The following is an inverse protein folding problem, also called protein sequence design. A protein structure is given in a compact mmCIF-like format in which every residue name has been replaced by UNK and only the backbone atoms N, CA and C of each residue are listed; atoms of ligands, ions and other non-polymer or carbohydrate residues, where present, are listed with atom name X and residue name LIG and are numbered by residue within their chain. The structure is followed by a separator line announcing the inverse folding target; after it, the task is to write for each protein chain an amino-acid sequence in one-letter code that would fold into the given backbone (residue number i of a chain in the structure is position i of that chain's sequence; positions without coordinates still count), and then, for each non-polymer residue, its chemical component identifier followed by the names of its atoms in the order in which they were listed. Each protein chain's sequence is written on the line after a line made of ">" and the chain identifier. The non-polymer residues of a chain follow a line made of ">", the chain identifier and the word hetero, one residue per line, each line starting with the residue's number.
data_IF_621356026757
#
_entry.id   IF_621356026757
#
_cell.length_a   1.000
_cell.length_b   1.000
_cell.length_c   1.000
_cell.angle_alpha   90.00
_cell.angle_beta   90.00
_cell.angle_gamma   90.00
#
_symmetry.space_group_name_H-M   'P 1'
#
loop_
_entity.id
_entity.type
_entity.pdbx_description
1 polymer ?
#
# COMPACT_ATOMS: atom_id res chain seq x y z
N UNK A 1 -10.97 19.79 -28.57
CA UNK A 1 -10.45 18.79 -27.88
C UNK A 1 -10.98 16.98 -28.41
N UNK A 2 -10.38 16.79 -29.02
CA UNK A 2 -10.65 15.18 -29.85
C UNK A 2 -11.09 14.12 -28.48
N UNK A 3 -12.46 13.90 -28.76
CA UNK A 3 -12.49 12.78 -28.47
C UNK A 3 -12.48 11.35 -29.05
N UNK A 4 -12.05 10.46 -28.81
CA UNK A 4 -11.78 8.95 -29.37
C UNK A 4 -10.31 8.76 -29.20
N UNK A 5 -9.35 8.22 -29.84
CA UNK A 5 -8.29 7.68 -30.00
C UNK A 5 -7.20 8.34 -28.84
N UNK A 6 -7.22 10.17 -29.89
CA UNK A 6 -6.90 11.49 -28.66
C UNK A 6 -6.92 11.22 -27.33
N UNK A 7 -8.47 11.42 -26.72
CA UNK A 7 -9.18 10.85 -25.20
C UNK A 7 -8.58 9.25 -24.70
N UNK A 8 -8.30 8.62 -25.43
CA UNK A 8 -8.04 7.27 -24.41
C UNK A 8 -6.74 7.23 -24.43
N UNK A 9 -5.17 7.69 -25.05
CA UNK A 9 -4.05 7.90 -25.22
C UNK A 9 -3.99 9.10 -23.60
N UNK A 10 -4.67 10.26 -23.89
CA UNK A 10 -4.60 10.94 -22.84
C UNK A 10 -5.17 10.43 -21.80
N UNK A 11 -6.07 9.26 -21.33
CA UNK A 11 -6.48 8.81 -20.18
C UNK A 11 -5.41 7.62 -19.44
N UNK A 12 -4.51 7.61 -20.56
CA UNK A 12 -3.42 6.66 -20.42
C UNK A 12 -2.20 7.17 -19.27
N UNK A 13 -2.52 7.73 -18.47
CA UNK A 13 -1.78 8.38 -17.36
C UNK A 13 -0.65 6.83 -17.20
N UNK A 14 0.77 7.31 -17.11
CA UNK A 14 1.32 6.30 -16.04
C UNK A 14 2.15 7.49 -15.16
N UNK A 15 2.16 6.81 -14.23
CA UNK A 15 2.15 7.22 -12.69
C UNK A 15 3.80 6.61 -12.45
N UNK A 16 4.99 6.38 -12.55
CA UNK A 16 5.81 5.60 -12.65
C UNK A 16 7.08 6.64 -12.03
N UNK A 17 7.10 6.39 -10.26
CA UNK A 17 7.77 7.31 -9.26
C UNK A 17 8.59 5.95 -8.40
N UNK A 18 9.68 6.70 -8.18
CA UNK A 18 10.61 6.31 -7.13
C UNK A 18 11.02 7.06 -6.04
N UNK A 19 11.09 7.20 -4.72
CA UNK A 19 11.26 7.78 -3.89
C UNK A 19 11.82 7.54 -2.74
N UNK A 20 13.54 7.78 -2.54
CA UNK A 20 14.56 7.37 -1.68
C UNK A 20 14.76 8.14 -0.58
N UNK A 21 14.59 7.54 0.67
CA UNK A 21 14.95 8.39 1.70
C UNK A 21 16.02 7.85 2.78
N UNK A 22 17.23 8.77 2.99
CA UNK A 22 18.02 8.21 3.95
C UNK A 22 17.85 8.57 5.36
N UNK A 23 17.97 7.81 6.28
CA UNK A 23 17.99 8.46 8.07
C UNK A 23 19.26 8.23 8.59
N UNK A 24 20.05 9.59 8.65
CA UNK A 24 21.62 9.41 8.51
C UNK A 24 21.85 9.50 10.37
N UNK A 25 21.13 10.20 10.75
CA UNK A 25 21.08 11.10 12.17
C UNK A 25 20.12 10.23 13.12
N UNK A 26 20.81 10.31 14.58
CA UNK A 26 20.20 9.53 15.18
C UNK A 26 18.65 10.15 15.53
N UNK A 27 17.68 9.38 16.03
CA UNK A 27 16.70 9.67 16.97
C UNK A 27 16.08 9.91 15.41
N UNK A 28 16.36 10.32 14.29
CA UNK A 28 15.92 11.16 12.78
C UNK A 28 14.86 9.84 12.58
N UNK A 29 13.51 10.84 11.87
CA UNK A 29 12.41 10.59 11.71
C UNK A 29 11.83 10.75 10.71
N UNK A 30 11.48 9.52 9.25
CA UNK A 30 11.27 10.06 7.80
C UNK A 30 9.21 9.55 7.59
N UNK A 31 8.51 10.45 7.39
CA UNK A 31 7.13 9.71 7.28
C UNK A 31 7.01 10.08 5.67
N UNK A 32 6.25 8.85 5.28
CA UNK A 32 5.85 8.95 3.21
C UNK A 32 4.33 8.90 3.79
N UNK A 33 3.85 9.60 3.40
CA UNK A 33 2.23 9.33 3.21
C UNK A 33 1.68 9.52 1.73
N UNK A 34 1.07 8.87 0.83
CA UNK A 34 0.58 8.71 -0.51
C UNK A 34 -0.65 8.23 -0.62
N UNK A 35 -1.46 9.06 -1.65
CA UNK A 35 -2.40 8.29 -2.76
C UNK A 35 -2.21 8.52 -4.08
N UNK A 36 -2.65 7.50 -4.64
CA UNK A 36 -2.40 6.82 -6.19
C UNK A 36 -3.93 6.64 -6.43
N UNK A 37 -4.04 7.42 -7.33
CA UNK A 37 -5.66 7.26 -8.03
C UNK A 37 -5.12 7.91 -9.52
N UNK A 38 -6.07 7.78 -10.04
CA UNK A 38 -6.38 8.32 -11.76
C UNK A 38 -5.84 7.81 -12.40
N UNK A 39 -4.42 7.57 -12.75
CA UNK A 39 -3.62 6.67 -13.76
C UNK A 39 -3.93 5.41 -13.81
N UNK A 40 -4.00 5.32 -15.65
CA UNK A 40 -3.78 3.93 -16.16
C UNK A 40 -3.04 2.49 -15.26
N UNK A 41 -1.97 3.37 -15.15
CA UNK A 41 -0.59 2.54 -14.46
C UNK A 41 -0.25 3.32 -13.44
N UNK A 42 0.10 2.60 -12.06
CA UNK A 42 1.13 3.32 -11.34
C UNK A 42 1.88 2.08 -11.11
N UNK A 43 3.11 2.35 -10.29
CA UNK A 43 3.68 1.74 -10.29
C UNK A 43 5.18 2.57 -8.94
N UNK A 44 5.07 2.79 -7.79
CA UNK A 44 5.53 3.78 -7.17
C UNK A 44 5.64 2.86 -5.98
N UNK A 45 6.91 2.80 -5.89
CA UNK A 45 7.81 2.60 -4.31
C UNK A 45 9.33 3.14 -3.90
N UNK A 46 8.09 4.22 -3.08
CA UNK A 46 9.35 4.56 -1.88
C UNK A 46 10.15 3.97 -0.69
N UNK A 47 11.08 4.67 -1.05
CA UNK A 47 12.15 3.52 0.48
C UNK A 47 12.70 4.62 1.67
N UNK A 48 12.78 3.64 2.40
CA UNK A 48 13.80 4.62 3.88
C UNK A 48 14.56 3.35 4.32
N UNK A 49 15.94 3.64 4.26
CA UNK A 49 17.27 3.43 4.67
C UNK A 49 17.15 4.17 6.63
N UNK A 50 16.96 3.26 7.30
CA UNK A 50 17.26 3.58 8.86
C UNK A 50 18.94 3.50 9.26
N UNK A 51 19.84 4.44 8.92
CA UNK A 51 21.06 4.04 9.20
C UNK A 51 21.15 4.87 10.83
N UNK A 52 20.82 5.72 11.10
CA UNK A 52 20.58 6.22 12.52
C UNK A 52 20.83 5.23 13.32
N UNK A 53 20.94 5.42 14.30
CA UNK A 53 20.32 4.58 15.42
C UNK A 53 18.98 5.42 16.37
N UNK A 54 18.20 4.75 16.81
CA UNK A 54 16.73 5.30 17.50
C UNK A 54 15.88 6.07 16.19
N UNK A 55 16.25 5.65 14.83
CA UNK A 55 15.68 6.50 13.37
C UNK A 55 14.51 5.49 13.47
N UNK A 56 13.25 6.42 12.95
CA UNK A 56 11.84 6.16 12.75
C UNK A 56 11.13 6.22 11.14
N UNK A 57 10.45 5.14 10.32
CA UNK A 57 10.50 5.34 9.23
C UNK A 57 8.19 5.36 9.30
N UNK A 58 7.67 5.86 8.74
CA UNK A 58 6.67 5.62 8.41
C UNK A 58 6.10 5.66 7.01
N UNK A 59 5.22 4.70 6.53
CA UNK A 59 4.66 4.54 5.32
C UNK A 59 3.17 4.44 5.29
N UNK A 60 2.32 5.36 5.19
CA UNK A 60 1.35 5.18 4.77
C UNK A 60 0.41 5.13 3.16
N UNK A 61 -0.09 4.67 2.86
CA UNK A 61 -0.73 4.34 1.75
C UNK A 61 -1.95 4.11 1.50
N UNK A 62 -2.74 5.40 0.17
CA UNK A 62 -4.22 4.68 -0.16
C UNK A 62 -4.03 4.41 -1.22
N UNK A 63 -4.28 3.26 -2.14
CA UNK A 63 -4.54 3.14 -3.53
C UNK A 63 -5.89 2.62 -4.23
N UNK A 64 -6.48 3.38 -4.63
CA UNK A 64 -7.83 3.91 -5.01
C UNK A 64 -7.78 3.96 -6.81
N UNK A 65 -8.54 1.97 -7.23
CA UNK A 65 -8.54 1.87 -8.78
C UNK A 65 -9.41 1.42 -9.51
N UNK A 66 -9.72 1.99 -10.12
CA UNK A 66 -11.40 1.35 -11.21
C UNK A 66 -11.34 1.23 -12.58
N UNK A 67 -12.09 0.55 -13.38
CA UNK A 67 -12.23 0.41 -14.52
C UNK A 67 -11.23 -0.90 -14.74
N UNK A 68 -9.99 -0.22 -15.80
CA UNK A 68 -8.94 -1.42 -15.97
C UNK A 68 -8.03 -0.52 -15.81
N UNK A 69 -7.84 0.08 -14.28
CA UNK A 69 -6.52 0.46 -13.81
C UNK A 69 -5.71 -0.04 -12.94
N UNK A 70 -4.03 0.05 -13.08
CA UNK A 70 -3.36 -0.67 -12.70
C UNK A 70 -2.39 -0.50 -11.45
N UNK A 71 -2.28 -0.59 -10.03
CA UNK A 71 -1.70 -0.06 -9.48
C UNK A 71 -0.72 -0.78 -9.21
N UNK A 72 0.53 -1.06 -9.10
CA UNK A 72 1.83 -1.93 -8.12
C UNK A 72 2.48 -1.15 -7.29
N UNK A 73 2.24 -1.00 -6.05
CA UNK A 73 2.41 0.20 -4.92
C UNK A 73 3.35 -0.70 -4.11
N UNK A 74 3.61 0.09 -3.25
CA UNK A 74 4.76 -0.67 -2.12
C UNK A 74 5.76 -0.04 -1.58
N UNK A 75 6.31 -0.63 -0.45
CA UNK A 75 7.59 0.21 0.29
C UNK A 75 8.73 -0.90 0.45
N UNK A 76 9.99 -0.17 0.67
CA UNK A 76 11.05 -0.45 1.20
C UNK A 76 11.56 -0.36 2.17
N UNK A 77 11.48 -0.39 3.64
CA UNK A 77 12.27 -0.53 4.91
C UNK A 77 13.14 -1.12 5.52
N UNK A 78 14.77 0.00 4.90
CA UNK A 78 15.98 -1.41 5.11
C UNK A 78 16.71 -0.35 6.48
N UNK A 79 16.38 -1.63 7.74
CA UNK A 79 17.00 -1.57 8.86
C UNK A 79 18.37 -1.70 9.11
N UNK A 80 19.67 -0.72 8.92
CA UNK A 80 20.58 -0.80 9.58
C UNK A 80 21.01 -0.45 10.96
N UNK A 81 20.62 1.00 11.38
CA UNK A 81 21.10 1.20 12.71
C UNK A 81 20.16 0.23 14.13
N UNK A 82 20.86 0.72 15.20
CA UNK A 82 20.20 -0.18 16.20
C UNK A 82 19.03 0.26 16.50
N UNK A 83 18.22 -0.28 17.29
CA UNK A 83 16.76 0.08 17.99
C UNK A 83 15.87 0.95 17.00
N UNK A 84 16.36 0.67 15.86
CA UNK A 84 15.19 1.17 14.52
C UNK A 84 13.37 1.23 14.49
N UNK A 85 13.00 1.70 13.77
CA UNK A 85 11.59 1.52 14.22
C UNK A 85 10.58 1.66 12.49
N UNK A 86 10.34 1.19 12.09
CA UNK A 86 9.23 1.26 10.90
C UNK A 86 8.32 0.74 11.71
N UNK A 87 7.04 1.86 10.67
CA UNK A 87 5.64 1.36 10.68
C UNK A 87 4.89 1.42 8.79
N UNK A 88 4.63 0.23 8.41
CA UNK A 88 3.85 0.27 7.12
C UNK A 88 2.18 0.54 6.90
N UNK A 89 1.49 0.74 6.67
CA UNK A 89 -0.08 0.64 6.36
C UNK A 89 -0.64 1.34 5.42
N UNK A 90 -0.78 0.37 4.33
CA UNK A 90 -1.27 0.37 2.99
C UNK A 90 -2.82 0.06 2.87
N UNK A 91 -3.71 0.93 2.40
CA UNK A 91 -4.69 0.55 2.03
C UNK A 91 -5.18 0.32 0.62
N UNK A 92 -5.93 -0.65 0.10
CA UNK A 92 -6.28 -0.91 -1.28
C UNK A 92 -8.14 -0.87 -1.53
N UNK A 93 -8.41 -0.19 -2.45
CA UNK A 93 -9.34 -0.25 -2.78
C UNK A 93 -9.34 -0.68 -4.32
N UNK A 94 -9.82 -1.49 -4.46
CA UNK A 94 -10.27 -2.01 -6.37
C UNK A 94 -11.82 -1.98 -6.67
N UNK A 95 -12.13 -1.44 -7.92
CA UNK A 95 -13.57 -1.78 -7.86
C UNK A 95 -13.22 -1.94 -9.70
N UNK A 96 -14.27 -2.42 -10.60
CA UNK A 96 -14.87 -2.88 -11.88
C UNK A 96 -13.84 -3.62 -12.11
N UNK A 97 -12.89 -4.14 -12.89
CA UNK A 97 -12.07 -4.46 -13.46
C UNK A 97 -10.21 -4.54 -13.30
N UNK A 98 -10.19 -3.36 -12.30
CA UNK A 98 -9.02 -2.80 -11.71
C UNK A 98 -8.00 -3.72 -11.03
N UNK A 99 -7.13 -3.62 -10.90
CA UNK A 99 -5.82 -4.77 -10.10
C UNK A 99 -4.70 -3.61 -9.54
N UNK A 100 -5.17 -4.30 -7.88
CA UNK A 100 -4.07 -3.10 -6.84
C UNK A 100 -3.36 -4.39 -6.49
N UNK A 101 -1.65 -4.27 -6.69
CA UNK A 101 -0.95 -4.99 -5.92
C UNK A 101 -0.21 -4.08 -5.06
N UNK A 102 0.16 -4.99 -3.77
CA UNK A 102 1.34 -4.25 -2.64
C UNK A 102 2.30 -4.74 -2.83
N UNK A 103 3.74 -4.46 -2.52
CA UNK A 103 4.71 -4.86 -2.63
C UNK A 103 5.52 -4.45 -1.30
N UNK A 104 5.74 -5.42 -0.36
CA UNK A 104 6.43 -4.77 0.93
C UNK A 104 8.04 -5.40 0.70
N UNK A 105 9.02 -4.19 1.08
CA UNK A 105 10.10 -5.27 2.04
C UNK A 105 11.06 -4.39 2.82
N UNK A 106 10.71 -5.61 4.00
CA UNK A 106 11.44 -5.15 5.11
C UNK A 106 12.75 -6.04 5.07
N UNK A 107 13.92 -5.06 5.33
CA UNK A 107 15.03 -5.91 5.84
C UNK A 107 15.55 -5.25 6.92
N UNK A 108 16.26 -6.03 7.48
CA UNK A 108 16.99 -6.18 9.24
C UNK A 108 18.63 -6.38 8.98
N UNK A 109 19.37 -5.73 8.46
CA UNK A 109 21.07 -6.20 8.59
C UNK A 109 21.53 -6.89 9.61
N UNK A 110 22.22 -7.24 9.84
CA UNK A 110 23.20 -8.11 10.84
C UNK A 110 23.52 -7.23 11.90
N UNK A 111 23.73 -5.75 11.63
CA UNK A 111 24.07 -4.60 12.97
C UNK A 111 23.11 -3.74 13.38
N UNK A 112 21.48 -4.35 12.55
CA UNK A 112 20.52 -4.05 13.45
C UNK A 112 19.64 -4.32 14.59
N UNK A 113 20.46 -4.49 15.90
CA UNK A 113 20.10 -4.89 16.57
C UNK A 113 18.80 -3.96 16.99
N UNK A 114 17.65 -5.32 17.68
CA UNK A 114 16.60 -4.45 18.01
C UNK A 114 15.23 -3.68 17.33
N UNK A 115 15.53 -4.35 15.70
CA UNK A 115 14.83 -2.96 14.84
C UNK A 115 13.53 -3.50 15.10
N UNK A 116 12.50 -3.02 15.11
CA UNK A 116 10.72 -3.34 14.92
C UNK A 116 10.66 -2.90 13.49
N UNK A 117 9.72 -3.81 12.85
CA UNK A 117 8.73 -3.10 11.48
C UNK A 117 7.01 -3.99 12.37
N UNK A 118 6.34 -2.94 11.81
CA UNK A 118 4.95 -3.24 11.75
C UNK A 118 4.44 -3.15 10.38
N UNK A 119 3.67 -4.11 10.03
CA UNK A 119 3.37 -3.78 8.19
C UNK A 119 1.86 -4.50 8.34
N UNK A 120 1.07 -3.27 8.23
CA UNK A 120 -0.43 -3.74 7.63
C UNK A 120 -0.93 -3.46 6.40
N UNK A 121 -1.76 -4.37 5.51
CA UNK A 121 -2.13 -4.11 4.29
C UNK A 121 -3.24 -4.73 3.83
N UNK A 122 -4.23 -3.62 3.97
CA UNK A 122 -5.14 -3.82 3.86
C UNK A 122 -6.55 -3.28 2.70
N UNK A 123 -7.04 -4.72 1.58
CA UNK A 123 -8.00 -4.63 0.75
C UNK A 123 -8.85 -4.55 0.75
N UNK A 124 -9.79 -3.61 -0.11
CA UNK A 124 -11.24 -3.73 -0.69
C UNK A 124 -11.20 -3.95 -1.62
N UNK A 125 -12.46 -5.03 -2.05
CA UNK A 125 -12.75 -5.16 -3.68
C UNK A 125 -14.16 -5.16 -3.82
N UNK A 126 -14.29 -3.94 -4.81
CA UNK A 126 -16.21 -3.75 -4.90
C UNK A 126 -16.35 -4.09 -6.48
N UNK A 127 -16.81 -5.65 -6.62
CA UNK A 127 -17.06 -6.09 -7.72
C UNK A 127 -16.74 -7.51 -7.69
N UNK A 128 -17.13 -8.20 -8.69
CA UNK A 128 -16.33 -9.64 -9.09
C UNK A 128 -15.03 -9.27 -9.62
N UNK A 129 -14.96 -8.64 -10.66
CA UNK A 129 -13.80 -8.95 -11.64
C UNK A 129 -12.88 -7.98 -11.31
N UNK A 130 -12.48 -7.37 -10.24
CA UNK A 130 -11.44 -6.30 -9.27
C UNK A 130 -10.67 -7.68 -8.93
N UNK A 131 -9.61 -7.32 -8.44
CA UNK A 131 -7.69 -7.61 -7.77
C UNK A 131 -7.47 -7.18 -6.62
N UNK A 132 -7.10 -7.57 -5.57
CA UNK A 132 -5.65 -6.85 -4.66
C UNK A 132 -4.83 -8.12 -4.49
N UNK A 133 -3.54 -7.90 -4.53
CA UNK A 133 -2.32 -9.01 -4.37
C UNK A 133 -1.39 -8.05 -3.47
N UNK A 134 -0.93 -8.97 -2.29
CA UNK A 134 0.09 -8.78 -1.71
C UNK A 134 0.94 -9.40 -1.45
N UNK A 135 2.35 -9.07 -2.03
CA UNK A 135 3.22 -9.98 -1.64
C UNK A 135 4.51 -9.46 -1.02
N UNK A 136 4.72 -9.53 0.52
CA UNK A 136 5.37 -9.30 1.68
C UNK A 136 6.75 -9.96 1.55
N UNK A 137 8.13 -9.12 1.04
CA UNK A 137 9.26 -10.10 1.69
C UNK A 137 10.09 -9.66 2.95
N UNK A 138 10.42 -10.37 3.30
CA UNK A 138 11.03 -10.13 4.85
C UNK A 138 12.89 -10.64 4.45
N UNK A 139 13.43 -10.10 4.99
CA UNK A 139 14.89 -10.36 5.08
C UNK A 139 16.11 -9.75 5.95
N UNK A 140 15.98 -10.83 7.04
CA UNK A 140 15.86 -10.86 8.03
C UNK A 140 16.82 -11.66 8.45
N UNK A 141 18.75 -10.90 9.05
CA UNK A 141 19.76 -11.10 9.41
C UNK A 141 19.99 -10.90 11.10
N UNK A 142 19.53 -10.71 11.58
CA UNK A 142 19.87 -10.09 13.01
C UNK A 142 18.34 -10.90 14.08
N UNK A 143 19.02 -11.20 14.53
CA UNK A 143 17.68 -12.36 15.76
C UNK A 143 16.88 -12.00 16.49
N UNK A 144 17.45 -10.44 16.92
CA UNK A 144 16.70 -9.54 17.68
C UNK A 144 15.95 -8.69 17.40
N UNK A 145 15.63 -8.91 15.96
CA UNK A 145 14.60 -8.07 14.69
C UNK A 145 13.03 -8.73 15.01
N UNK A 146 12.18 -7.74 15.43
CA UNK A 146 10.96 -7.80 15.36
C UNK A 146 9.97 -7.55 14.14
N UNK A 147 9.93 -8.44 13.12
CA UNK A 147 8.66 -7.89 11.94
C UNK A 147 7.42 -8.76 12.07
N UNK A 148 6.29 -7.84 11.95
CA UNK A 148 5.43 -8.42 12.45
C UNK A 148 4.17 -7.81 10.73
N UNK A 149 3.35 -8.86 9.84
CA UNK A 149 2.86 -8.32 9.03
C UNK A 149 1.10 -9.12 9.36
N UNK A 150 0.60 -7.80 8.33
CA UNK A 150 -1.10 -8.40 8.63
C UNK A 150 -1.30 -8.16 7.12
N UNK A 151 -2.25 -8.96 6.74
CA UNK A 151 -2.71 -8.71 5.33
C UNK A 151 -3.89 -9.53 5.65
N UNK A 152 -5.28 -8.20 5.20
CA UNK A 152 -6.89 -8.43 4.52
C UNK A 152 -6.98 -8.10 3.52
N UNK A 153 -7.78 -9.04 3.37
CA UNK A 153 -8.49 -8.75 1.82
C UNK A 153 -10.34 -9.18 2.11
N UNK A 154 -10.98 -7.96 2.19
CA UNK A 154 -12.36 -7.84 2.25
C UNK A 154 -12.86 -7.79 0.69
N UNK A 155 -14.15 -8.34 0.63
CA UNK A 155 -14.91 -8.33 -0.57
C UNK A 155 -16.64 -7.99 -0.02
N UNK A 156 -17.02 -6.62 -0.65
CA UNK A 156 -18.31 -6.38 -0.17
C UNK A 156 -18.86 -7.67 -1.24
N UNK A 157 -20.22 -8.70 -0.48
CA UNK A 157 -20.79 -9.54 -1.31
C UNK A 157 -22.23 -9.34 -1.46
N UNK A 158 -23.01 -9.89 -2.64
CA UNK A 158 -23.90 -9.16 -3.13
C UNK A 158 -25.17 -9.59 -2.07
N UNK A 159 -24.84 -10.54 -1.25
CA UNK A 159 -26.06 -10.61 -0.29
C UNK A 159 -26.02 -9.45 1.17
N UNK A 160 -24.92 -9.27 1.08
CA UNK A 160 -24.48 -8.35 1.98
C UNK A 160 -25.69 -6.99 1.69
N UNK A 161 -25.38 -6.93 0.02
CA UNK A 161 -25.49 -5.74 -0.14
C UNK A 161 -27.50 -5.70 -0.05
N UNK A 162 -27.71 -6.80 -0.90
CA UNK A 162 -28.90 -7.09 -0.69
C UNK A 162 -29.69 -7.05 0.52
N UNK A 163 -29.28 -7.61 1.22
CA UNK A 163 -30.04 -7.50 2.87
C UNK A 163 -30.46 -5.77 3.61
N UNK A 164 -29.20 -5.55 2.91
CA UNK A 164 -29.07 -3.87 3.35
C UNK A 164 -30.11 -3.54 3.00
N UNK A 165 -30.30 -3.38 1.29
CA UNK A 165 -31.05 -2.89 0.21
C UNK A 165 -32.53 -3.37 0.78
N UNK A 166 -32.76 -4.43 0.93
CA UNK A 166 -33.93 -4.88 1.58
C UNK A 166 -34.61 -3.75 3.07
N UNK A 167 -33.50 -3.48 3.54
CA UNK A 167 -34.61 -2.46 4.48
C UNK A 167 -34.18 -0.91 4.39
N UNK A 168 -34.04 -0.86 2.90
CA UNK A 168 -34.31 0.68 2.60
C UNK A 168 -33.01 1.33 2.58
N UNK A 169 -32.01 0.50 3.06
CA UNK A 169 -30.82 1.44 2.88
C UNK A 169 -29.89 1.48 1.23
N UNK A 170 -29.74 2.70 0.87
CA UNK A 170 -29.34 2.81 -0.29
C UNK A 170 -27.87 1.99 -0.08
N UNK A 171 -27.94 1.38 -1.73
CA UNK A 171 -26.23 0.64 -1.97
C UNK A 171 -24.68 1.62 -1.37
N UNK A 172 -25.09 2.98 -2.01
CA UNK A 172 -24.36 3.97 -1.36
C UNK A 172 -24.08 3.66 -0.44
N UNK A 173 -24.79 3.76 1.07
CA UNK A 173 -24.67 3.98 2.26
C UNK A 173 -24.50 2.76 2.93
N UNK A 174 -24.78 1.65 2.24
CA UNK A 174 -24.48 -0.13 2.61
C UNK A 174 -23.12 -0.21 2.32
N UNK A 175 -22.65 0.18 1.39
CA UNK A 175 -21.33 -0.02 1.25
C UNK A 175 -20.22 0.93 2.28
N UNK A 176 -20.56 2.11 2.86
CA UNK A 176 -20.13 3.03 4.01
C UNK A 176 -20.10 1.65 5.35
N UNK A 177 -21.36 0.83 5.50
CA UNK A 177 -21.39 0.45 6.47
C UNK A 177 -20.84 -1.20 6.71
N UNK A 178 -20.26 -1.88 5.26
CA UNK A 178 -20.12 -3.11 5.38
C UNK A 178 -18.54 -2.95 5.21
#
# INVERSE_FOLDING_TARGET
>A
WSRGLGDVYKRQVLNLVTKRGELRGVNSKLSWTQVETGSAITWKYPSCVLKGDNSQAEFYSVAVTNNYQEADTGTKMIHMGKNTKSTIISKGISAGHSQNSYRGLVRATANAENARNYSSCDSLLLGSDCGAHTFPYMDIHNDTAIVEHEATTSKISEDQLFYCNQRGIPTEDAVGLI
#
